data_IF_789267091112
#
_entry.id   IF_789267091112
#
_cell.length_a   1.000
_cell.length_b   1.000
_cell.length_c   1.000
_cell.angle_alpha   90.00
_cell.angle_beta   90.00
_cell.angle_gamma   90.00
#
_symmetry.space_group_name_H-M   'P 1'
#
loop_
_entity.id
_entity.type
_entity.pdbx_description
1 polymer ?
#
# COMPACT_ATOMS: atom_id res chain seq x y z
N UNK A 1 -22.09 9.41 49.88
CA UNK A 1 -21.82 7.55 50.22
C UNK A 1 -23.46 7.74 50.26
N UNK A 2 -23.84 6.34 49.87
CA UNK A 2 -25.05 5.64 49.93
C UNK A 2 -26.18 6.01 49.25
N UNK A 3 -26.95 5.42 48.23
CA UNK A 3 -26.89 3.80 48.13
C UNK A 3 -28.15 3.88 46.98
N UNK A 4 -28.29 3.05 45.73
CA UNK A 4 -29.10 2.64 45.07
C UNK A 4 -30.44 1.57 46.04
N UNK A 5 -31.60 1.65 45.24
CA UNK A 5 -32.23 0.39 45.29
C UNK A 5 -33.73 0.47 45.13
N UNK A 6 -34.51 0.66 43.61
CA UNK A 6 -35.16 -0.47 42.93
C UNK A 6 -36.25 -0.87 43.13
N UNK A 7 -37.43 -0.94 42.96
CA UNK A 7 -38.54 -1.77 43.07
C UNK A 7 -39.85 -1.04 42.03
N UNK A 8 -39.54 -0.93 40.40
CA UNK A 8 -40.24 -2.51 39.82
C UNK A 8 -41.66 -2.68 39.93
N UNK A 9 -42.36 -2.95 38.75
CA UNK A 9 -43.26 -3.75 38.34
C UNK A 9 -44.66 -2.77 37.88
N UNK A 10 -44.56 -2.49 36.70
CA UNK A 10 -44.81 -3.38 35.63
C UNK A 10 -46.53 -3.38 35.51
N UNK A 11 -47.03 -2.76 34.57
CA UNK A 11 -48.22 -3.82 32.94
C UNK A 11 -48.34 -3.27 32.42
N UNK A 12 -48.35 -3.68 31.43
CA UNK A 12 -49.47 -3.25 30.16
C UNK A 12 -49.92 -2.36 29.45
N UNK A 13 -49.95 -1.74 28.24
CA UNK A 13 -51.25 -1.58 27.24
C UNK A 13 -50.17 -1.95 25.80
N UNK A 14 -50.79 -3.09 25.68
CA UNK A 14 -50.05 -3.84 23.96
C UNK A 14 -51.15 -3.40 23.42
N UNK A 15 -50.96 -2.19 22.31
CA UNK A 15 -52.07 -2.08 21.25
C UNK A 15 -50.84 -1.62 20.15
N UNK A 16 -50.45 -2.53 19.15
CA UNK A 16 -50.62 -3.35 17.80
C UNK A 16 -51.59 -1.75 17.01
N UNK A 17 -49.81 -1.25 16.30
CA UNK A 17 -49.92 -0.12 15.16
C UNK A 17 -49.02 -1.10 14.52
N UNK A 18 -49.20 -1.82 14.12
CA UNK A 18 -49.12 -2.43 12.36
C UNK A 18 -47.17 -1.85 12.46
N UNK A 19 -46.54 -3.00 12.22
CA UNK A 19 -45.17 -3.30 11.48
C UNK A 19 -45.77 -2.94 9.97
N UNK A 20 -45.21 -1.49 9.63
CA UNK A 20 -45.07 -1.47 7.75
C UNK A 20 -43.72 -1.40 8.42
N UNK A 21 -42.61 -2.63 8.05
CA UNK A 21 -41.58 -3.10 7.85
C UNK A 21 -42.25 -3.05 6.29
N UNK A 22 -42.64 -2.19 5.69
CA UNK A 22 -42.34 -2.19 4.06
C UNK A 22 -40.80 -2.57 4.33
N UNK A 23 -40.03 -3.85 3.88
CA UNK A 23 -38.90 -4.03 3.33
C UNK A 23 -38.34 -2.70 2.42
N UNK A 24 -37.79 -1.98 2.82
CA UNK A 24 -37.31 -0.58 1.67
C UNK A 24 -36.59 -1.99 0.57
N UNK A 25 -37.01 -2.22 -0.54
CA UNK A 25 -36.73 -3.05 -1.20
C UNK A 25 -35.23 -2.26 -1.81
N UNK A 26 -34.24 -3.08 -0.84
CA UNK A 26 -32.70 -2.84 -1.03
C UNK A 26 -32.42 -3.06 -2.57
N UNK A 27 -31.84 -2.29 -3.51
CA UNK A 27 -31.93 -3.07 -4.75
C UNK A 27 -30.78 -4.04 -4.45
N UNK A 28 -31.39 -4.68 -5.26
CA UNK A 28 -30.34 -6.23 -5.82
C UNK A 28 -28.97 -5.59 -6.41
N UNK A 29 -27.92 -6.07 -5.35
CA UNK A 29 -26.36 -5.84 -6.12
C UNK A 29 -26.95 -6.91 -7.68
N UNK A 30 -27.23 -6.03 -8.81
CA UNK A 30 -26.29 -6.91 -9.64
C UNK A 30 -24.94 -7.09 -10.04
N UNK A 31 -24.13 -8.28 -9.55
CA UNK A 31 -23.11 -8.31 -10.18
C UNK A 31 -22.34 -7.50 -11.35
N UNK A 32 -22.21 -6.16 -10.60
CA UNK A 32 -21.62 -5.34 -11.33
C UNK A 32 -20.08 -4.77 -11.02
N UNK A 33 -19.41 -3.96 -12.45
CA UNK A 33 -18.08 -4.12 -12.18
C UNK A 33 -18.00 -3.70 -11.23
N UNK A 34 -17.22 -3.95 -10.20
CA UNK A 34 -16.09 -3.39 -8.91
C UNK A 34 -14.64 -3.37 -9.13
N UNK A 35 -14.14 -2.13 -9.21
CA UNK A 35 -13.02 -1.73 -9.05
C UNK A 35 -12.14 -1.82 -7.69
N UNK A 36 -11.54 -2.60 -7.15
CA UNK A 36 -10.24 -3.04 -6.50
C UNK A 36 -9.33 -2.57 -6.94
N UNK A 37 -7.92 -1.76 -5.79
CA UNK A 37 -7.01 -1.42 -6.35
C UNK A 37 -6.16 -2.19 -5.07
N UNK A 38 -5.06 -2.97 -5.03
CA UNK A 38 -4.37 -3.81 -4.40
C UNK A 38 -3.18 -3.71 -4.61
N UNK A 39 -2.14 -3.52 -3.47
CA UNK A 39 -0.73 -3.45 -3.97
C UNK A 39 0.03 -4.69 -4.43
N UNK A 40 1.30 -4.59 -5.10
CA UNK A 40 1.57 -5.97 -5.30
C UNK A 40 2.41 -6.35 -4.07
N UNK A 41 2.23 -7.44 -3.18
CA UNK A 41 2.54 -7.79 -2.24
C UNK A 41 2.05 -7.55 -0.92
N UNK A 42 0.47 -6.96 -0.92
CA UNK A 42 -0.51 -6.88 0.03
C UNK A 42 -2.16 -7.77 -0.59
N UNK A 43 -2.40 -7.87 0.75
CA UNK A 43 -3.88 -8.78 0.82
C UNK A 43 -4.85 -7.75 1.07
N UNK A 44 -6.52 -8.06 0.64
CA UNK A 44 -7.43 -7.15 0.67
C UNK A 44 -8.49 -8.17 1.00
N UNK A 45 -9.64 -7.78 1.12
CA UNK A 45 -10.88 -9.07 1.04
C UNK A 45 -11.86 -7.91 0.83
N UNK A 46 -12.97 -8.29 0.47
CA UNK A 46 -14.17 -8.05 -0.54
C UNK A 46 -15.37 -9.08 0.29
N UNK A 47 -16.39 -8.15 0.61
CA UNK A 47 -17.51 -9.03 1.18
C UNK A 47 -18.52 -9.24 0.16
N UNK A 48 -19.30 -10.23 -0.09
CA UNK A 48 -20.03 -10.36 -1.00
C UNK A 48 -21.62 -10.10 -0.10
N UNK A 49 -22.29 -9.16 -0.40
CA UNK A 49 -23.57 -8.77 0.64
C UNK A 49 -25.27 -9.71 0.26
N UNK A 50 -24.96 -10.15 -1.48
CA UNK A 50 -26.07 -10.59 -1.65
C UNK A 50 -26.61 -11.62 -0.69
N UNK A 51 -27.19 -11.92 0.09
CA UNK A 51 -27.66 -13.62 0.58
C UNK A 51 -28.18 -14.24 0.19
N UNK A 52 -28.72 -14.08 -0.76
CA UNK A 52 -29.98 -15.03 -1.59
C UNK A 52 -29.01 -16.39 -2.68
N UNK A 53 -27.97 -15.53 -2.69
CA UNK A 53 -26.80 -16.51 -3.66
C UNK A 53 -26.54 -17.93 -2.99
N UNK A 54 -26.95 -19.01 -3.30
CA UNK A 54 -25.93 -20.28 -2.54
C UNK A 54 -25.25 -20.72 -3.91
N UNK A 55 -24.19 -21.46 -3.74
CA UNK A 55 -23.14 -22.44 -4.32
C UNK A 55 -22.56 -21.03 -5.14
N UNK A 56 -21.67 -20.33 -4.83
CA UNK A 56 -20.85 -19.41 -5.27
C UNK A 56 -19.82 -20.12 -5.90
N UNK A 57 -19.21 -19.56 -7.22
CA UNK A 57 -17.65 -19.99 -7.75
C UNK A 57 -17.26 -18.91 -7.88
N UNK A 58 -15.81 -18.30 -7.72
CA UNK A 58 -14.89 -17.62 -8.13
C UNK A 58 -14.01 -17.79 -8.88
N UNK A 59 -13.63 -17.68 -10.68
CA UNK A 59 -12.68 -17.97 -11.20
C UNK A 59 -11.90 -16.33 -11.82
N UNK A 60 -10.30 -16.35 -11.53
CA UNK A 60 -9.34 -15.56 -12.08
C UNK A 60 -8.96 -16.01 -13.41
N UNK A 61 -9.42 -14.73 -14.17
CA UNK A 61 -8.32 -14.35 -15.08
C UNK A 61 -7.12 -14.70 -15.90
N UNK A 62 -6.36 -14.38 -14.44
CA UNK A 62 -4.70 -14.59 -14.51
C UNK A 62 -4.23 -14.43 -12.84
N UNK A 63 -4.10 -15.64 -12.37
CA UNK A 63 -3.27 -15.99 -11.38
C UNK A 63 -1.75 -15.45 -10.94
N UNK A 64 -0.62 -14.98 -11.90
CA UNK A 64 -0.15 -14.49 -12.13
C UNK A 64 0.26 -13.38 -11.41
N UNK A 65 -1.01 -12.54 -11.90
CA UNK A 65 -1.18 -10.97 -11.16
C UNK A 65 -1.65 -11.00 -10.02
N UNK A 66 -3.02 -11.52 -9.97
CA UNK A 66 -3.45 -11.71 -8.17
C UNK A 66 -3.61 -12.79 -8.19
N UNK A 67 -3.84 -13.66 -6.79
CA UNK A 67 -4.69 -14.74 -6.40
C UNK A 67 -5.98 -14.01 -5.59
N UNK A 68 -6.77 -15.11 -5.85
CA UNK A 68 -8.06 -14.91 -5.02
C UNK A 68 -8.58 -16.17 -4.40
N UNK A 69 -9.46 -16.43 -3.60
CA UNK A 69 -9.91 -17.63 -2.83
C UNK A 69 -11.61 -16.94 -2.52
N UNK A 70 -11.82 -17.88 -2.14
CA UNK A 70 -13.73 -17.78 -1.55
C UNK A 70 -13.56 -18.50 -0.47
N UNK A 71 -14.19 -17.83 0.55
CA UNK A 71 -13.95 -18.30 1.96
C UNK A 71 -15.11 -17.47 2.62
N UNK A 72 -16.48 -18.75 2.47
CA UNK A 72 -18.32 -18.01 2.48
C UNK A 72 -18.45 -17.51 2.08
N UNK A 73 -18.82 -15.87 2.42
CA UNK A 73 -18.90 -14.72 1.64
C UNK A 73 -18.25 -13.65 1.41
N UNK A 74 -16.97 -14.00 2.16
CA UNK A 74 -15.56 -13.23 1.62
C UNK A 74 -14.56 -13.53 0.03
N UNK A 75 -14.45 -12.37 -0.58
CA UNK A 75 -13.18 -13.08 -1.96
C UNK A 75 -11.80 -12.04 -0.88
N UNK A 76 -11.00 -13.47 -0.84
CA UNK A 76 -9.51 -13.05 -0.10
C UNK A 76 -8.42 -12.60 -1.37
N UNK A 77 -8.28 -11.53 -1.70
CA UNK A 77 -7.24 -11.23 -2.38
C UNK A 77 -6.24 -11.01 -2.47
N UNK A 78 -4.97 -11.38 -2.77
CA UNK A 78 -3.73 -11.16 -3.03
C UNK A 78 -2.77 -10.67 -4.32
N UNK A 79 -2.93 -9.59 -4.19
CA UNK A 79 -1.62 -8.90 -5.15
C UNK A 79 -0.03 -9.25 -5.35
N UNK A 80 0.08 -9.85 -6.81
CA UNK A 80 1.43 -10.55 -6.57
C UNK A 80 2.22 -9.68 -7.51
N UNK A 81 1.73 -8.65 -9.18
CA UNK A 81 2.42 -8.23 -9.89
C UNK A 81 1.19 -7.34 -10.38
N UNK A 82 2.09 -6.07 -10.55
CA UNK A 82 1.59 -5.32 -11.48
C UNK A 82 0.86 -5.23 -12.49
N UNK A 83 -0.61 -5.20 -12.85
CA UNK A 83 -1.38 -5.20 -13.67
C UNK A 83 -3.04 -5.45 -13.18
N UNK A 84 -4.08 -5.85 -14.36
CA UNK A 84 -4.91 -5.88 -14.05
C UNK A 84 -5.49 -7.12 -14.55
N UNK A 85 -6.42 -7.58 -13.41
CA UNK A 85 -7.09 -8.97 -13.22
C UNK A 85 -8.38 -9.00 -13.44
N UNK A 86 -9.57 -9.73 -14.07
CA UNK A 86 -10.93 -9.78 -14.14
C UNK A 86 -11.14 -11.20 -12.51
N UNK A 87 -11.54 -11.18 -11.62
CA UNK A 87 -12.16 -12.02 -11.11
C UNK A 87 -14.16 -12.22 -11.40
N UNK A 88 -14.41 -13.06 -12.02
CA UNK A 88 -15.37 -13.89 -12.06
C UNK A 88 -16.18 -14.35 -10.63
N UNK A 89 -17.23 -13.60 -10.30
CA UNK A 89 -18.74 -14.53 -9.16
C UNK A 89 -19.40 -15.02 -10.01
N UNK A 90 -19.60 -16.23 -9.69
CA UNK A 90 -20.74 -16.80 -10.66
C UNK A 90 -21.53 -17.61 -9.46
N UNK A 91 -22.85 -17.89 -9.69
CA UNK A 91 -23.92 -18.36 -8.89
C UNK A 91 -23.77 -19.99 -9.32
N UNK A 92 -23.41 -20.59 -8.95
CA UNK A 92 -23.75 -22.52 -9.02
C UNK A 92 -25.05 -22.87 -9.53
N UNK A 93 -25.76 -22.86 -10.53
CA UNK A 93 -27.51 -23.35 -10.71
C UNK A 93 -27.94 -21.53 -11.15
N UNK A 94 -27.20 -21.11 -11.08
CA UNK A 94 -28.14 -19.34 -11.86
C UNK A 94 -27.18 -19.20 -12.54
N UNK A 95 -27.63 -18.33 -13.40
CA UNK A 95 -27.29 -17.68 -14.79
C UNK A 95 -26.66 -16.15 -14.45
N UNK A 96 -27.02 -15.83 -13.50
CA UNK A 96 -26.45 -14.62 -12.57
C UNK A 96 -24.59 -14.87 -12.55
N UNK A 97 -23.97 -13.62 -13.33
CA UNK A 97 -22.72 -13.85 -13.19
C UNK A 97 -22.09 -12.33 -13.10
N UNK A 98 -21.13 -11.90 -12.39
CA UNK A 98 -20.53 -10.38 -12.79
C UNK A 98 -19.09 -10.54 -12.06
N UNK A 99 -18.32 -9.18 -12.31
CA UNK A 99 -16.82 -9.26 -12.27
C UNK A 99 -16.65 -8.34 -11.15
N UNK A 100 -15.57 -8.54 -11.07
CA UNK A 100 -14.55 -7.35 -9.94
C UNK A 100 -12.99 -7.52 -10.70
N UNK A 101 -12.69 -6.69 -10.81
CA UNK A 101 -11.75 -6.00 -11.78
C UNK A 101 -10.29 -5.34 -10.09
N UNK A 102 -9.48 -6.25 -10.46
CA UNK A 102 -8.92 -6.28 -9.42
C UNK A 102 -7.49 -5.26 -10.15
N UNK A 103 -7.62 -4.15 -9.97
CA UNK A 103 -5.89 -3.48 -10.09
C UNK A 103 -4.78 -3.57 -9.14
N UNK A 104 -4.19 -4.69 -9.20
CA UNK A 104 -2.85 -4.85 -9.34
C UNK A 104 -1.73 -3.65 -9.43
N UNK A 105 -1.68 -2.55 -8.52
CA UNK A 105 -0.66 -1.57 -8.33
C UNK A 105 1.10 -2.25 -8.05
N UNK A 106 1.80 -0.93 -8.91
CA UNK A 106 2.99 -1.69 -8.55
C UNK A 106 4.07 0.10 -8.69
N UNK A 107 4.78 -0.30 -8.73
CA UNK A 107 6.33 0.91 -9.15
C UNK A 107 6.23 1.36 -10.43
N UNK A 108 5.57 0.72 -11.43
CA UNK A 108 5.41 1.40 -12.74
C UNK A 108 4.36 2.76 -12.84
N UNK A 109 4.66 3.83 -13.54
CA UNK A 109 3.93 4.80 -14.06
C UNK A 109 4.15 5.63 -14.75
N UNK A 110 3.82 6.11 -15.65
CA UNK A 110 4.09 6.59 -17.05
C UNK A 110 4.74 8.14 -16.73
N UNK A 111 4.67 8.67 -15.34
CA UNK A 111 5.81 9.96 -15.63
C UNK A 111 6.45 9.39 -13.96
N UNK A 112 6.59 8.40 -13.64
CA UNK A 112 7.09 8.11 -12.59
C UNK A 112 6.83 8.62 -10.97
N UNK A 113 7.94 8.47 -10.46
CA UNK A 113 7.94 9.20 -8.83
C UNK A 113 8.43 10.87 -8.58
N UNK A 114 7.71 11.51 -8.06
CA UNK A 114 8.69 12.29 -7.50
C UNK A 114 8.51 12.83 -5.75
N UNK A 115 9.74 12.73 -5.12
CA UNK A 115 9.72 12.94 -3.84
C UNK A 115 8.54 13.93 -3.43
N UNK A 116 8.03 13.73 -2.09
CA UNK A 116 7.48 14.71 -1.66
C UNK A 116 7.93 14.67 -0.42
N UNK A 117 9.24 15.81 -0.45
CA UNK A 117 9.76 16.52 0.94
C UNK A 117 9.86 17.87 1.02
N UNK A 118 8.78 18.80 0.72
CA UNK A 118 7.98 19.84 1.13
C UNK A 118 6.80 20.22 2.10
N UNK A 119 5.90 19.04 2.23
CA UNK A 119 4.65 19.51 3.16
C UNK A 119 5.05 18.78 4.23
N UNK A 120 4.92 19.32 5.35
CA UNK A 120 4.63 18.89 7.08
C UNK A 120 3.55 17.19 6.81
N UNK A 121 2.99 16.94 5.86
CA UNK A 121 2.20 15.69 6.20
C UNK A 121 3.47 14.50 5.76
N UNK A 122 4.12 14.86 4.85
CA UNK A 122 4.88 13.81 4.48
C UNK A 122 6.64 13.99 4.71
N UNK A 123 7.21 14.11 5.68
CA UNK A 123 8.72 14.46 6.10
C UNK A 123 9.46 13.51 5.95
N UNK A 124 10.46 14.22 5.79
CA UNK A 124 11.77 13.30 5.06
C UNK A 124 12.09 12.81 6.95
N UNK A 125 12.32 11.59 7.26
CA UNK A 125 12.81 11.07 8.26
C UNK A 125 13.67 10.36 8.55
N UNK A 126 14.57 11.35 9.08
CA UNK A 126 16.21 10.20 9.37
C UNK A 126 16.07 10.47 11.15
N UNK A 127 16.26 8.71 11.19
CA UNK A 127 16.76 8.26 12.65
C UNK A 127 17.70 7.85 12.70
N UNK A 128 19.00 8.42 13.57
CA UNK A 128 20.21 7.80 14.19
C UNK A 128 20.28 7.89 15.55
N UNK A 129 20.33 5.93 16.34
CA UNK A 129 20.77 6.09 17.57
C UNK A 129 21.77 5.28 17.70
N UNK A 130 22.49 6.17 18.54
CA UNK A 130 24.23 5.49 18.61
C UNK A 130 24.73 5.73 20.37
N UNK A 131 25.52 5.37 20.90
CA UNK A 131 25.97 5.71 22.30
C UNK A 131 26.72 6.61 22.13
N UNK A 132 27.46 7.00 20.32
CA UNK A 132 28.38 8.21 20.63
C UNK A 132 27.29 9.41 19.87
N UNK A 133 26.67 10.12 20.71
CA UNK A 133 26.02 11.38 20.22
C UNK A 133 26.17 12.14 19.87
N UNK A 134 27.84 12.61 19.42
CA UNK A 134 28.39 13.48 18.38
C UNK A 134 28.10 12.93 17.17
N UNK A 135 28.79 11.42 17.18
CA UNK A 135 28.77 10.86 15.79
C UNK A 135 27.56 11.25 15.29
N UNK A 136 26.40 10.43 15.87
CA UNK A 136 25.00 10.32 15.83
C UNK A 136 24.05 11.22 15.10
N UNK A 137 24.71 12.90 15.74
CA UNK A 137 24.06 13.91 15.13
C UNK A 137 25.00 14.54 13.77
N UNK A 138 26.47 13.79 13.71
CA UNK A 138 26.84 14.06 12.01
C UNK A 138 26.69 13.09 11.48
N UNK A 139 25.98 12.20 11.48
CA UNK A 139 25.84 10.91 10.52
C UNK A 139 24.35 11.36 10.16
N UNK A 140 23.24 12.04 11.04
CA UNK A 140 22.42 12.35 10.67
C UNK A 140 22.00 13.37 9.76
N UNK A 141 22.97 14.45 10.02
CA UNK A 141 23.25 15.98 9.08
C UNK A 141 23.87 15.12 7.97
N UNK A 142 24.90 14.52 7.61
CA UNK A 142 25.16 13.78 6.62
C UNK A 142 24.49 12.91 5.43
N UNK A 143 23.34 12.15 6.25
CA UNK A 143 22.18 11.81 5.53
C UNK A 143 21.47 12.21 4.78
N UNK A 144 20.82 13.38 6.16
CA UNK A 144 20.00 14.52 5.51
C UNK A 144 20.71 15.48 4.01
N UNK A 145 21.77 15.57 3.83
CA UNK A 145 22.28 16.30 2.93
C UNK A 145 22.55 15.20 2.01
N UNK A 146 23.25 14.25 1.89
CA UNK A 146 22.88 13.12 1.04
C UNK A 146 21.60 12.46 0.26
N UNK A 147 20.17 12.80 1.36
CA UNK A 147 19.50 12.43 0.66
C UNK A 147 18.33 13.70 -0.01
N UNK A 148 18.51 14.85 0.69
CA UNK A 148 18.27 15.96 0.38
C UNK A 148 18.63 16.55 -1.05
N UNK A 149 20.32 16.34 -1.62
CA UNK A 149 21.19 17.07 -2.22
C UNK A 149 21.46 18.32 -2.45
N UNK A 150 22.28 18.93 -2.80
CA UNK A 150 21.86 20.29 -3.01
C UNK A 150 20.52 21.29 -3.87
N UNK A 151 20.13 22.02 -2.32
CA UNK A 151 18.75 22.88 -2.99
C UNK A 151 18.40 23.18 -4.28
N UNK A 152 19.91 23.44 -5.21
CA UNK A 152 19.84 24.00 -7.20
C UNK A 152 19.29 22.93 -7.63
N UNK A 153 19.47 21.60 -7.68
CA UNK A 153 19.48 20.82 -8.12
C UNK A 153 17.68 20.33 -8.65
N UNK A 154 17.00 20.23 -7.80
CA UNK A 154 15.63 21.19 -8.35
C UNK A 154 14.70 19.52 -7.70
N UNK A 155 13.66 19.11 -7.50
CA UNK A 155 13.13 17.73 -7.40
C UNK A 155 13.55 16.75 -7.98
N UNK A 156 13.52 15.80 -6.65
CA UNK A 156 14.08 14.47 -6.81
C UNK A 156 12.77 12.98 -7.96
N UNK A 157 12.83 12.92 -8.89
CA UNK A 157 12.47 11.60 -9.33
C UNK A 157 12.39 10.49 -9.48
N UNK A 158 11.90 9.22 -9.42
CA UNK A 158 12.32 8.00 -9.80
C UNK A 158 11.08 7.60 -11.26
N UNK A 159 11.91 6.98 -11.96
CA UNK A 159 11.29 6.44 -12.64
C UNK A 159 11.71 4.72 -12.87
N UNK A 160 10.66 4.02 -13.09
CA UNK A 160 10.25 2.28 -12.98
C UNK A 160 9.58 2.36 -14.54
N UNK A 161 10.86 1.39 -15.38
CA UNK A 161 10.22 0.84 -16.76
C UNK A 161 10.73 -0.95 -16.12
N UNK A 162 9.44 -1.21 -16.12
CA UNK A 162 9.07 -2.50 -16.37
C UNK A 162 8.00 -3.17 -14.72
N UNK A 163 7.08 -3.87 -14.20
CA UNK A 163 6.74 -4.28 -13.44
C UNK A 163 7.20 -4.95 -12.25
N UNK A 164 7.71 -6.07 -12.44
CA UNK A 164 8.41 -6.92 -11.06
C UNK A 164 9.91 -6.25 -11.09
N UNK A 165 10.76 -5.60 -12.32
CA UNK A 165 12.06 -6.16 -12.47
C UNK A 165 12.32 -5.23 -13.40
N UNK A 166 13.02 -4.56 -13.60
CA UNK A 166 13.49 -3.98 -14.70
C UNK A 166 14.82 -2.43 -15.14
N UNK A 167 14.28 -1.84 -15.50
CA UNK A 167 15.27 -0.23 -15.46
C UNK A 167 14.96 0.79 -14.55
N UNK A 168 15.63 1.12 -13.90
CA UNK A 168 15.22 2.38 -13.51
C UNK A 168 16.09 3.36 -13.58
N UNK A 169 15.60 4.41 -13.33
CA UNK A 169 16.68 6.38 -13.46
C UNK A 169 16.18 7.36 -12.26
N UNK A 170 17.04 7.43 -11.38
CA UNK A 170 17.02 8.72 -10.64
C UNK A 170 17.40 10.06 -10.98
N UNK A 171 16.56 10.79 -11.10
CA UNK A 171 16.35 12.05 -11.51
C UNK A 171 16.70 13.28 -10.90
N UNK A 172 17.39 14.02 -11.07
CA UNK A 172 17.18 15.66 -9.99
C UNK A 172 16.60 17.28 -11.09
N UNK A 173 15.94 17.46 -11.20
CA UNK A 173 15.05 18.33 -12.32
C UNK A 173 15.40 17.51 -13.67
N UNK A 174 15.91 18.32 -14.69
CA UNK A 174 16.19 17.47 -16.27
C UNK A 174 17.54 16.28 -15.97
N UNK A 175 18.21 16.58 -15.24
CA UNK A 175 19.21 15.58 -14.94
C UNK A 175 19.46 14.26 -14.21
N UNK A 176 19.42 13.20 -15.10
CA UNK A 176 19.50 11.84 -14.54
C UNK A 176 20.90 11.59 -13.46
N UNK A 177 20.81 11.58 -12.52
CA UNK A 177 21.59 11.42 -11.11
C UNK A 177 22.47 9.90 -11.19
N UNK A 178 21.36 9.07 -11.30
CA UNK A 178 21.66 7.53 -10.52
C UNK A 178 20.48 6.81 -11.97
N UNK A 179 21.52 5.10 -12.25
CA UNK A 179 20.23 4.70 -13.41
C UNK A 179 20.75 3.33 -12.76
N UNK A 180 19.93 2.26 -13.43
CA UNK A 180 20.38 1.10 -12.87
C UNK A 180 19.72 -0.35 -12.71
N UNK A 181 19.35 -1.18 -12.34
CA UNK A 181 18.40 -2.41 -12.52
C UNK A 181 17.61 -2.54 -10.82
N UNK A 182 16.16 -2.74 -11.33
CA UNK A 182 15.38 -3.07 -10.27
C UNK A 182 14.75 -4.14 -10.28
N UNK A 183 14.32 -4.64 -9.08
CA UNK A 183 13.55 -5.47 -8.51
C UNK A 183 12.23 -4.61 -7.49
N UNK A 184 11.54 -5.86 -7.41
CA UNK A 184 10.19 -5.14 -6.71
C UNK A 184 9.52 -6.81 -6.56
N UNK A 185 9.60 -7.39 -5.48
CA UNK A 185 8.50 -8.21 -4.62
C UNK A 185 7.97 -7.80 -3.60
N UNK A 186 7.14 -8.32 -3.31
CA UNK A 186 6.49 -8.19 -1.95
C UNK A 186 6.41 -6.98 -0.66
N UNK A 187 6.79 -5.99 -1.73
CA UNK A 187 7.21 -4.71 -1.14
C UNK A 187 8.60 -4.43 -1.05
N UNK A 188 8.95 -5.27 -1.05
CA UNK A 188 10.56 -5.14 -0.88
C UNK A 188 11.04 -4.53 -2.78
N UNK A 189 11.58 -3.30 -2.23
CA UNK A 189 12.36 -2.95 -3.66
C UNK A 189 13.41 -2.72 -3.48
N UNK A 190 14.74 -3.17 -4.63
CA UNK A 190 16.21 -3.56 -4.74
C UNK A 190 16.69 -2.86 -5.71
N UNK A 191 17.24 -1.77 -5.83
CA UNK A 191 17.86 -0.84 -6.73
C UNK A 191 19.55 -1.67 -6.65
N UNK A 192 19.86 -1.84 -8.14
CA UNK A 192 21.13 -1.98 -8.46
C UNK A 192 21.56 -0.73 -9.23
N UNK A 193 22.29 0.35 -8.78
CA UNK A 193 23.21 1.14 -9.29
C UNK A 193 24.11 1.17 -9.97
N UNK A 194 25.33 0.04 -8.94
CA UNK A 194 26.29 -0.84 -9.54
C UNK A 194 26.60 -1.97 -8.42
N UNK A 195 27.64 -1.98 -7.66
CA UNK A 195 28.13 -3.35 -7.12
C UNK A 195 27.62 -3.57 -5.92
N UNK A 196 26.55 -2.48 -5.20
CA UNK A 196 26.30 -2.32 -3.94
C UNK A 196 24.48 -2.24 -3.94
N UNK A 197 23.77 -3.35 -3.64
CA UNK A 197 22.24 -3.13 -3.70
C UNK A 197 21.81 -2.65 -2.94
N UNK A 198 20.95 -1.42 -2.86
CA UNK A 198 20.21 -0.97 -2.19
C UNK A 198 18.81 -1.14 -1.59
N UNK A 199 18.59 -1.50 -0.27
CA UNK A 199 16.70 -2.12 0.04
C UNK A 199 16.14 -1.46 0.31
N UNK A 200 15.03 -1.68 0.35
CA UNK A 200 13.93 -0.45 0.39
C UNK A 200 12.78 -1.60 0.90
N UNK A 201 11.86 -1.10 2.28
CA UNK A 201 10.75 -1.30 1.97
C UNK A 201 9.78 -0.26 1.90
N UNK A 202 8.85 -1.01 0.82
CA UNK A 202 7.81 0.48 0.77
C UNK A 202 6.31 0.02 1.49
N UNK A 203 5.81 1.25 1.62
CA UNK A 203 4.95 1.20 2.79
C UNK A 203 3.66 1.53 1.52
N UNK A 204 2.87 1.50 1.02
CA UNK A 204 1.79 2.30 0.33
C UNK A 204 1.39 2.54 1.57
N UNK A 205 0.57 4.40 1.44
CA UNK A 205 0.00 5.31 2.36
C UNK A 205 -1.44 5.65 0.89
N UNK A 206 -1.31 5.24 -0.21
CA UNK A 206 -2.46 5.68 -1.05
C UNK A 206 -2.16 4.70 -2.44
N UNK A 207 -3.09 4.88 -3.49
CA UNK A 207 -2.88 4.33 -4.80
C UNK A 207 -1.79 5.43 -5.61
N UNK A 208 -1.59 6.64 -5.28
CA UNK A 208 -0.37 7.19 -5.62
C UNK A 208 0.63 7.72 -4.68
N UNK A 209 0.88 7.44 -3.42
CA UNK A 209 1.93 7.92 -2.41
C UNK A 209 2.42 6.66 -2.03
N UNK A 210 3.82 6.46 -2.05
CA UNK A 210 4.66 5.29 -1.52
C UNK A 210 5.66 6.31 -0.03
N UNK A 211 5.38 5.59 0.90
CA UNK A 211 7.04 5.97 1.82
C UNK A 211 8.07 4.75 1.23
N UNK A 212 9.39 5.03 1.20
CA UNK A 212 10.49 4.35 1.21
C UNK A 212 11.19 4.49 2.12
N UNK A 213 11.33 2.97 2.65
CA UNK A 213 12.16 2.96 4.01
C UNK A 213 13.29 1.89 3.91
N UNK A 214 14.42 2.73 3.79
CA UNK A 214 15.78 2.23 3.99
C UNK A 214 16.36 1.89 5.42
N UNK A 215 16.66 0.73 5.52
CA UNK A 215 17.45 0.36 6.39
C UNK A 215 19.03 -0.07 6.74
N UNK A 216 19.67 0.89 7.26
CA UNK A 216 21.39 0.86 7.02
C UNK A 216 21.77 0.81 8.25
N UNK A 217 21.14 0.39 9.65
CA UNK A 217 22.16 -0.01 10.75
C UNK A 217 23.14 -1.06 10.57
N UNK A 218 22.79 -2.45 9.84
CA UNK A 218 24.12 -3.07 9.76
C UNK A 218 24.88 -2.56 9.08
N UNK A 219 24.91 -2.04 7.91
CA UNK A 219 26.73 -1.01 7.12
C UNK A 219 26.90 -0.19 8.04
N UNK A 220 26.40 0.59 8.75
CA UNK A 220 27.09 1.42 9.59
C UNK A 220 27.42 1.00 10.90
N UNK A 221 27.05 -0.03 11.14
CA UNK A 221 27.41 -0.73 12.10
C UNK A 221 28.74 -1.64 11.65
N UNK A 222 28.96 -1.84 10.61
CA UNK A 222 30.13 -2.83 9.88
C UNK A 222 31.08 -1.69 9.92
N UNK A 223 30.82 -0.38 9.04
CA UNK A 223 31.78 0.66 8.86
C UNK A 223 32.17 1.24 10.27
N UNK A 224 31.44 1.18 11.33
CA UNK A 224 31.88 1.97 12.55
C UNK A 224 31.46 1.34 13.83
N UNK A 225 32.37 -0.19 14.21
CA UNK A 225 32.24 -0.72 15.07
C UNK A 225 32.26 0.10 16.78
N UNK A 226 32.83 1.37 16.59
CA UNK A 226 33.47 1.40 17.79
C UNK A 226 32.08 2.35 18.50
N UNK A 227 31.28 3.08 17.41
CA UNK A 227 30.63 3.84 17.92
C UNK A 227 29.01 3.85 18.95
N UNK A 228 28.79 2.35 18.67
CA UNK A 228 27.64 1.68 19.66
C UNK A 228 26.63 2.09 18.33
N UNK A 229 26.18 1.86 17.40
CA UNK A 229 25.11 2.23 16.55
C UNK A 229 24.07 1.15 16.96
N UNK A 230 23.22 1.66 17.18
CA UNK A 230 22.03 0.88 17.19
C UNK A 230 20.81 0.86 16.17
N UNK A 231 20.51 1.85 15.57
CA UNK A 231 19.91 2.33 14.15
C UNK A 231 20.22 3.23 13.18
N UNK A 232 19.95 3.30 11.89
CA UNK A 232 20.02 4.18 11.06
C UNK A 232 18.87 3.86 9.92
N UNK A 233 18.15 4.77 9.86
CA UNK A 233 16.78 4.83 9.25
C UNK A 233 16.60 5.81 8.06
N UNK A 234 16.34 5.81 7.26
CA UNK A 234 15.66 6.33 6.49
C UNK A 234 14.69 6.60 5.64
N UNK A 235 13.35 7.47 5.46
CA UNK A 235 11.86 7.28 5.36
C UNK A 235 11.76 8.73 4.26
N UNK A 236 11.50 8.39 3.47
CA UNK A 236 11.40 9.16 2.43
C UNK A 236 9.69 8.93 1.77
N UNK A 237 8.57 9.96 1.27
CA UNK A 237 7.71 9.63 0.83
C UNK A 237 8.08 10.22 -0.87
N UNK A 238 7.09 9.52 -1.73
CA UNK A 238 7.01 9.40 -3.12
C UNK A 238 5.56 9.65 -3.72
N UNK A 239 5.30 10.76 -4.08
CA UNK A 239 4.14 10.63 -4.90
C UNK A 239 3.93 10.26 -6.35
N UNK A 240 3.20 9.41 -7.57
CA UNK A 240 2.93 9.27 -8.38
C UNK A 240 2.84 10.86 -9.62
N UNK A 241 3.57 11.09 -10.45
CA UNK A 241 3.45 11.92 -10.98
C UNK A 241 2.25 11.75 -12.22
N UNK A 242 1.13 12.15 -12.54
CA UNK A 242 0.21 12.07 -13.48
C UNK A 242 0.59 12.46 -14.58
N UNK A 243 1.23 11.65 -16.09
CA UNK A 243 0.84 12.73 -17.02
C UNK A 243 -0.15 12.98 -17.57
N UNK A 244 -0.24 14.24 -17.96
CA UNK A 244 -1.94 14.91 -18.00
C UNK A 244 -2.09 13.65 -19.46
N UNK A 245 -3.28 13.29 -19.44
CA UNK A 245 -3.74 12.40 -20.18
C UNK A 245 -4.64 13.00 -21.93
#
# INVERSE_FOLDING_TARGET
MNRLHYCLVSLFAVALFACSNDPEVKPIIPISAYNVSVWAGKDTSLTILDTAVTGLKLTNSNETLATAKLEGRKILISGLIEGAVTLTLSAVGDERQGGVTVKVLGLQGGGGWRRVDRNDKFPLTITVQATDAAFAEQLKKQLTDEVLGKVTEGPAYLVFNGTSSGKFMEARGSKPTREGNFTFQQLKLTLNPGTTPELYTIVPQSPTTIKMVRDRTAEFIAANPDKGIQLVKIESFWGKISTPG
#
